data_IF_663060117839
#
_entry.id   IF_663060117839
#
_cell.length_a   1.000
_cell.length_b   1.000
_cell.length_c   1.000
_cell.angle_alpha   90.00
_cell.angle_beta   90.00
_cell.angle_gamma   90.00
#
_symmetry.space_group_name_H-M   'P 1'
#
loop_
_entity.id
_entity.type
_entity.pdbx_description
1 polymer ?
#
# COMPACT_ATOMS: atom_id res chain seq x y z
N UNK A 1 -17.13 -19.48 -0.08
CA UNK A 1 -16.40 -18.71 0.33
C UNK A 1 -16.87 -18.12 1.80
N UNK A 2 -16.55 -18.46 2.79
CA UNK A 2 -17.01 -17.80 4.08
C UNK A 2 -17.02 -16.35 3.85
N UNK A 3 -18.07 -15.97 4.55
CA UNK A 3 -18.24 -14.19 4.62
C UNK A 3 -17.64 -13.91 5.92
N UNK A 4 -16.60 -13.99 6.57
CA UNK A 4 -16.03 -13.03 7.43
C UNK A 4 -17.42 -12.45 8.13
N UNK A 5 -18.21 -12.44 8.82
CA UNK A 5 -18.61 -12.07 9.91
C UNK A 5 -17.82 -10.44 10.26
N UNK A 6 -17.75 -9.20 10.13
CA UNK A 6 -16.67 -8.73 10.92
C UNK A 6 -17.37 -8.56 12.13
N UNK A 7 -16.69 -9.01 12.80
CA UNK A 7 -16.81 -9.29 14.32
C UNK A 7 -16.07 -7.69 14.87
N UNK A 8 -17.35 -7.43 15.58
CA UNK A 8 -16.62 -6.31 16.10
C UNK A 8 -15.44 -6.90 17.82
N UNK A 9 -14.28 -6.88 17.44
CA UNK A 9 -13.41 -7.17 18.23
C UNK A 9 -13.56 -6.02 19.05
N UNK A 10 -14.40 -5.90 20.63
CA UNK A 10 -13.61 -5.25 21.16
C UNK A 10 -12.34 -5.78 22.07
N UNK A 11 -10.87 -4.98 21.35
CA UNK A 11 -9.72 -5.28 21.99
C UNK A 11 -8.87 -3.82 22.27
N UNK A 12 -7.84 -3.90 23.43
CA UNK A 12 -7.27 -2.48 23.64
C UNK A 12 -6.19 -2.38 23.61
N UNK A 13 -5.61 -1.63 23.47
CA UNK A 13 -4.11 -1.12 22.86
C UNK A 13 -3.71 -0.16 23.62
N UNK A 14 -2.55 -0.38 24.57
CA UNK A 14 -2.20 0.71 25.56
C UNK A 14 -1.44 1.88 24.86
N UNK A 15 -2.03 2.80 25.18
CA UNK A 15 -2.01 4.55 24.68
C UNK A 15 -0.83 4.88 25.93
N UNK A 16 0.04 5.78 25.03
CA UNK A 16 0.51 6.62 26.12
C UNK A 16 -0.40 7.91 26.51
N UNK A 17 -0.47 8.39 27.89
CA UNK A 17 -1.89 9.48 28.41
C UNK A 17 -1.67 10.76 27.80
N UNK A 18 -0.46 11.39 26.99
CA UNK A 18 -0.25 12.38 26.43
C UNK A 18 -1.06 12.20 24.98
N UNK A 19 -0.68 11.32 24.70
CA UNK A 19 -1.52 10.47 22.93
C UNK A 19 -2.49 10.59 23.51
N UNK A 20 -3.30 9.89 24.40
CA UNK A 20 -4.50 9.63 24.35
C UNK A 20 -5.08 10.76 24.99
N UNK A 21 -4.91 11.37 25.36
CA UNK A 21 -5.46 13.22 25.78
C UNK A 21 -5.47 13.94 24.26
N UNK A 22 -4.72 13.77 23.33
CA UNK A 22 -4.30 14.49 22.29
C UNK A 22 -5.03 14.16 21.30
N UNK A 23 -5.62 12.66 20.98
CA UNK A 23 -6.37 12.07 20.47
C UNK A 23 -7.87 12.48 20.83
N UNK A 24 -7.73 12.62 21.71
CA UNK A 24 -9.69 12.82 22.21
C UNK A 24 -9.71 14.07 22.15
N UNK A 25 -8.68 15.28 22.36
CA UNK A 25 -9.49 16.77 21.62
C UNK A 25 -9.42 16.71 20.13
N UNK A 26 -8.67 16.04 19.59
CA UNK A 26 -8.83 16.06 17.91
C UNK A 26 -9.90 15.30 17.49
N UNK A 27 -10.85 14.56 18.10
CA UNK A 27 -11.89 13.20 18.24
C UNK A 27 -12.84 14.35 18.12
N UNK A 28 -13.06 15.20 18.94
CA UNK A 28 -13.81 16.03 19.54
C UNK A 28 -14.05 17.37 18.75
N UNK A 29 -12.55 17.67 18.51
CA UNK A 29 -12.75 18.60 17.19
C UNK A 29 -13.66 18.51 15.98
N UNK A 30 -12.97 16.90 15.49
CA UNK A 30 -13.69 16.68 14.29
C UNK A 30 -15.01 16.31 14.17
N UNK A 31 -15.84 16.30 15.15
CA UNK A 31 -16.77 15.52 15.51
C UNK A 31 -17.26 14.40 15.67
N UNK A 32 -15.91 13.50 16.07
CA UNK A 32 -16.46 12.31 15.91
C UNK A 32 -15.72 11.93 17.34
N UNK A 33 -16.49 10.40 17.42
CA UNK A 33 -15.76 8.96 18.56
C UNK A 33 -14.10 8.81 18.74
N UNK A 34 -13.88 8.26 19.91
CA UNK A 34 -12.20 8.27 19.94
C UNK A 34 -11.94 7.11 19.32
N UNK A 35 -13.19 6.54 19.24
CA UNK A 35 -12.39 5.18 18.46
C UNK A 35 -12.56 4.87 16.76
N UNK A 36 -13.40 5.94 16.40
CA UNK A 36 -13.22 6.11 15.40
C UNK A 36 -12.30 6.96 15.05
N UNK A 37 -11.68 7.85 15.90
CA UNK A 37 -10.60 8.65 15.22
C UNK A 37 -9.48 7.69 15.36
N UNK A 38 -9.08 6.66 16.05
CA UNK A 38 -8.10 5.48 15.83
C UNK A 38 -7.99 4.62 15.08
N UNK A 39 -9.30 4.61 14.46
CA UNK A 39 -9.35 3.21 13.65
C UNK A 39 -9.65 4.08 11.99
N UNK A 40 -9.53 5.32 11.77
CA UNK A 40 -9.48 6.22 11.09
C UNK A 40 -7.59 6.92 10.78
N UNK A 41 -7.32 6.93 11.69
CA UNK A 41 -5.71 7.30 11.76
C UNK A 41 -5.02 5.73 11.62
N UNK A 42 -5.24 5.16 12.06
CA UNK A 42 -4.48 3.52 11.74
C UNK A 42 -4.89 3.06 10.16
N UNK A 43 -6.09 3.62 9.63
CA UNK A 43 -6.17 3.21 8.00
C UNK A 43 -5.48 3.73 7.30
N UNK A 44 -5.02 5.42 7.91
CA UNK A 44 -4.71 6.52 6.99
C UNK A 44 -3.06 5.77 7.09
N UNK A 45 -2.28 5.77 7.85
CA UNK A 45 -1.71 5.45 8.26
C UNK A 45 -0.93 3.92 7.32
N UNK A 46 -2.19 3.29 7.81
CA UNK A 46 -1.62 1.72 6.58
C UNK A 46 -1.40 1.67 4.80
N UNK A 47 -2.77 2.84 5.09
CA UNK A 47 -2.69 2.90 4.07
C UNK A 47 -1.75 3.67 3.01
N UNK A 48 -1.37 4.23 3.95
CA UNK A 48 0.40 5.37 3.69
C UNK A 48 1.09 4.05 3.09
N UNK A 49 1.48 3.10 4.12
CA UNK A 49 2.27 2.14 3.92
C UNK A 49 2.20 1.03 3.09
N UNK A 50 0.82 1.04 2.47
CA UNK A 50 0.47 -0.34 1.60
C UNK A 50 0.59 0.45 -0.14
N UNK A 51 2.25 0.14 0.19
CA UNK A 51 3.16 0.59 -1.36
C UNK A 51 2.76 -0.98 -2.14
N UNK A 52 1.26 -0.84 -2.30
CA UNK A 52 1.27 -1.86 -3.70
C UNK A 52 1.43 -0.49 -4.95
N UNK A 53 2.74 0.79 -4.72
CA UNK A 53 2.86 1.55 -5.81
C UNK A 53 4.03 0.57 -6.92
N UNK A 54 3.93 -0.76 -6.30
CA UNK A 54 4.67 -1.61 -7.67
C UNK A 54 2.96 -2.32 -8.32
N UNK A 55 2.45 -3.05 -7.66
CA UNK A 55 1.05 -3.42 -8.64
C UNK A 55 0.10 -2.22 -9.28
N UNK A 56 0.54 -1.05 -8.60
CA UNK A 56 -0.35 -0.21 -9.41
C UNK A 56 0.67 0.26 -10.43
N UNK A 57 1.69 0.18 -10.46
CA UNK A 57 2.84 0.20 -11.42
C UNK A 57 2.29 -0.74 -12.70
N UNK A 58 3.10 -1.67 -12.14
CA UNK A 58 2.55 -2.77 -13.07
C UNK A 58 1.05 -3.20 -14.09
N UNK A 59 0.44 -2.86 -12.99
CA UNK A 59 -1.25 -2.65 -13.90
C UNK A 59 -1.26 -1.50 -14.51
N UNK A 60 -0.29 -0.22 -14.94
CA UNK A 60 -0.34 0.48 -15.96
C UNK A 60 0.78 -0.14 -16.75
N UNK A 61 1.83 -0.17 -16.58
CA UNK A 61 2.94 -0.63 -17.92
C UNK A 61 2.44 -2.51 -18.31
N UNK A 62 1.82 -2.87 -17.54
CA UNK A 62 0.81 -4.14 -18.18
C UNK A 62 0.09 -4.05 -19.31
N UNK A 63 -0.84 -2.34 -19.33
CA UNK A 63 -0.96 -2.47 -20.87
C UNK A 63 -0.04 -1.28 -21.65
N UNK A 64 0.76 -0.50 -21.47
CA UNK A 64 1.84 0.15 -22.12
C UNK A 64 2.62 -1.45 -22.99
N UNK A 65 2.56 -1.03 -24.21
CA UNK A 65 3.42 -1.61 -25.02
C UNK A 65 4.63 -1.91 -24.55
N UNK A 66 5.15 -2.59 -23.83
CA UNK A 66 6.77 -2.93 -23.35
C UNK A 66 7.86 -3.50 -24.16
N UNK A 67 7.16 -4.17 -25.37
CA UNK A 67 8.44 -4.84 -26.61
C UNK A 67 9.16 -3.75 -27.11
N UNK A 68 10.37 -4.32 -26.54
CA UNK A 68 11.69 -3.92 -27.87
C UNK A 68 11.09 -4.19 -29.18
N UNK A 69 11.32 -3.42 -30.10
CA UNK A 69 12.10 -3.22 -31.33
C UNK A 69 12.47 -4.39 -32.07
N UNK A 70 12.01 -5.30 -32.56
CA UNK A 70 13.09 -6.54 -33.30
C UNK A 70 14.12 -6.39 -33.96
N UNK A 71 14.08 -5.41 -34.32
CA UNK A 71 15.48 -4.31 -35.16
C UNK A 71 16.50 -4.32 -33.87
N UNK A 72 16.21 -3.98 -32.55
CA UNK A 72 16.63 -3.95 -31.83
C UNK A 72 17.73 -5.06 -30.86
N UNK A 73 16.43 -5.67 -30.82
CA UNK A 73 17.13 -7.17 -30.52
C UNK A 73 17.88 -8.14 -31.20
N UNK A 74 18.02 -7.79 -32.14
CA UNK A 74 18.73 -8.63 -33.42
C UNK A 74 20.00 -7.86 -33.47
N UNK A 75 20.09 -6.48 -33.50
CA UNK A 75 21.51 -5.80 -33.58
C UNK A 75 22.01 -6.09 -31.61
N UNK A 76 21.38 -6.51 -31.15
CA UNK A 76 22.10 -6.76 -29.87
C UNK A 76 22.53 -7.92 -29.65
N UNK A 77 21.72 -8.83 -29.90
CA UNK A 77 21.84 -10.52 -30.47
C UNK A 77 23.45 -10.78 -31.14
N UNK A 78 23.38 -9.97 -32.28
CA UNK A 78 24.68 -9.69 -32.85
C UNK A 78 25.99 -9.06 -32.48
N UNK A 79 25.31 -8.40 -31.59
CA UNK A 79 26.85 -7.89 -31.25
C UNK A 79 27.49 -8.93 -29.88
N UNK A 80 26.72 -9.91 -29.42
CA UNK A 80 27.35 -10.21 -28.23
C UNK A 80 27.89 -11.86 -29.44
N UNK A 81 29.06 -11.73 -29.35
CA UNK A 81 29.58 -12.51 -29.04
C UNK A 81 30.20 -13.90 -28.59
N UNK A 82 30.29 -15.09 -29.39
CA UNK A 82 29.94 -16.12 -29.07
C UNK A 82 30.86 -16.37 -27.75
N UNK A 83 30.33 -16.44 -26.90
CA UNK A 83 31.12 -16.63 -25.45
C UNK A 83 30.85 -18.10 -25.28
N UNK A 84 31.65 -18.48 -25.14
CA UNK A 84 31.60 -20.29 -24.12
C UNK A 84 31.18 -20.58 -22.47
N UNK A 85 30.47 -19.68 -22.34
CA UNK A 85 29.76 -20.35 -20.86
C UNK A 85 28.86 -21.53 -21.14
#
# INVERSE_FOLDING_TARGET
MMQYLTQNIEDYVSVSPPIFKAAGNMAKKLGMNLTDFYTLALTSYMTKFNENITDTLDRIYEKEPSSIEPVIINAQSVSLGKESW
#
